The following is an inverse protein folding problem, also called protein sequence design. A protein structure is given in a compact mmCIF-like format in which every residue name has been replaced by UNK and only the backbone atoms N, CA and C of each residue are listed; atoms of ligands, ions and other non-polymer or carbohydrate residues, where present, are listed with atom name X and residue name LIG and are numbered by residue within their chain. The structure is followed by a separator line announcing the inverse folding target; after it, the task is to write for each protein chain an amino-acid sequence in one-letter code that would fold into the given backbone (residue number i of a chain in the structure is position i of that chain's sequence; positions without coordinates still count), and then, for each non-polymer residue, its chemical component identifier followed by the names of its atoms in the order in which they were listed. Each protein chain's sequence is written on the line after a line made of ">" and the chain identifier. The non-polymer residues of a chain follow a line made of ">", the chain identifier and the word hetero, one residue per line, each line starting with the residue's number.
data_IF_896126141470
#
_entry.id   IF_896126141470
#
_cell.length_a   1.000
_cell.length_b   1.000
_cell.length_c   1.000
_cell.angle_alpha   90.00
_cell.angle_beta   90.00
_cell.angle_gamma   90.00
#
_symmetry.space_group_name_H-M   'P 1'
#
loop_
_entity.id
_entity.type
_entity.pdbx_description
1 polymer ?
#
# COMPACT_ATOMS: atom_id res chain seq x y z
N UNK A 1 18.42 -42.69 -45.64
CA UNK A 1 19.86 -43.12 -45.38
C UNK A 1 20.00 -41.93 -44.47
N UNK A 2 20.01 -42.57 -43.27
CA UNK A 2 20.73 -42.15 -41.93
C UNK A 2 21.19 -40.86 -41.54
N UNK A 3 21.13 -40.59 -39.79
CA UNK A 3 21.35 -41.24 -39.37
C UNK A 3 21.28 -39.91 -37.75
N UNK A 4 20.71 -40.07 -36.62
CA UNK A 4 21.45 -39.20 -35.71
C UNK A 4 21.37 -37.91 -34.95
N UNK A 5 20.87 -37.46 -34.33
CA UNK A 5 20.71 -37.59 -32.97
C UNK A 5 20.44 -36.61 -31.88
N UNK A 6 19.43 -37.13 -31.25
CA UNK A 6 18.94 -36.11 -29.98
C UNK A 6 19.56 -35.10 -29.39
N UNK A 7 18.93 -34.03 -29.04
CA UNK A 7 18.73 -33.19 -27.20
C UNK A 7 17.57 -32.96 -27.09
N UNK A 8 17.44 -33.26 -26.28
CA UNK A 8 16.36 -33.12 -25.00
C UNK A 8 16.26 -31.62 -24.41
N UNK A 9 16.25 -30.74 -24.34
CA UNK A 9 16.49 -29.29 -23.72
C UNK A 9 14.72 -29.06 -23.24
N UNK A 10 14.27 -29.30 -22.31
CA UNK A 10 13.76 -29.01 -20.88
C UNK A 10 13.26 -27.35 -21.18
N UNK A 11 11.87 -27.32 -21.73
CA UNK A 11 11.20 -26.11 -21.76
C UNK A 11 10.96 -26.16 -20.32
N UNK A 12 11.41 -25.68 -19.20
CA UNK A 12 11.34 -24.90 -17.87
C UNK A 12 10.47 -23.74 -17.92
N UNK A 13 8.67 -23.69 -16.79
CA UNK A 13 8.23 -22.50 -16.96
C UNK A 13 8.96 -21.08 -16.48
N UNK A 14 8.48 -20.24 -16.64
CA UNK A 14 8.62 -19.13 -15.72
C UNK A 14 8.51 -19.00 -14.65
N UNK A 15 8.98 -18.63 -13.53
CA UNK A 15 9.20 -19.06 -12.00
C UNK A 15 7.55 -18.35 -11.99
N UNK A 16 7.47 -19.08 -11.02
CA UNK A 16 5.90 -18.89 -10.63
C UNK A 16 5.94 -17.81 -9.64
N UNK A 17 5.63 -16.25 -9.21
CA UNK A 17 5.77 -15.93 -7.78
C UNK A 17 5.39 -16.36 -7.32
N UNK A 18 6.14 -16.74 -6.01
CA UNK A 18 6.15 -17.41 -4.76
C UNK A 18 5.02 -16.76 -4.44
N UNK A 19 4.17 -18.10 -3.88
CA UNK A 19 2.60 -18.32 -3.62
C UNK A 19 2.62 -17.49 -2.32
N UNK A 20 1.89 -16.98 -1.59
CA UNK A 20 2.22 -16.25 0.00
C UNK A 20 2.07 -17.06 1.39
N UNK A 21 3.29 -16.89 1.68
CA UNK A 21 4.44 -17.44 2.98
C UNK A 21 3.09 -17.41 4.05
N UNK A 22 2.12 -18.15 3.98
CA UNK A 22 1.77 -18.86 5.73
C UNK A 22 2.00 -17.73 6.04
N UNK A 23 0.37 -17.02 6.51
CA UNK A 23 -0.42 -16.30 8.27
C UNK A 23 0.07 -17.07 8.82
N UNK A 24 -0.06 -18.40 8.96
CA UNK A 24 0.13 -19.28 10.00
C UNK A 24 1.30 -19.26 11.26
N UNK A 25 2.30 -18.20 11.09
CA UNK A 25 3.10 -18.06 12.32
C UNK A 25 2.20 -17.18 13.54
N UNK A 26 1.17 -16.81 13.35
CA UNK A 26 0.46 -16.16 14.40
C UNK A 26 0.08 -16.88 15.61
N UNK A 27 -0.12 -18.25 15.06
CA UNK A 27 -1.21 -19.17 16.05
C UNK A 27 -0.43 -20.08 16.95
N UNK A 28 0.84 -19.20 17.58
CA UNK A 28 1.00 -20.31 18.74
C UNK A 28 2.28 -19.16 19.80
N UNK A 29 0.95 -18.09 20.32
CA UNK A 29 1.65 -17.67 21.31
C UNK A 29 0.52 -18.38 22.84
N UNK A 30 0.75 -19.28 22.71
CA UNK A 30 0.19 -20.18 24.41
C UNK A 30 0.45 -19.16 24.96
N UNK A 31 -0.61 -18.74 25.69
CA UNK A 31 -0.20 -17.69 26.94
C UNK A 31 -0.55 -19.05 28.25
N UNK A 32 0.56 -19.84 28.72
CA UNK A 32 0.82 -20.62 29.43
C UNK A 32 0.90 -19.54 30.82
N UNK A 33 -0.13 -18.82 31.77
CA UNK A 33 0.10 -18.42 32.64
C UNK A 33 0.72 -18.86 33.61
N UNK A 34 2.01 -18.62 34.31
CA UNK A 34 2.80 -18.50 35.57
C UNK A 34 1.88 -18.15 36.78
N UNK A 35 1.84 -18.42 37.90
CA UNK A 35 0.81 -17.78 38.66
C UNK A 35 1.99 -16.56 39.59
N UNK A 36 2.85 -15.59 38.78
CA UNK A 36 3.60 -14.73 39.71
C UNK A 36 3.99 -13.41 38.92
N UNK A 37 3.66 -12.39 39.30
CA UNK A 37 4.18 -11.31 38.43
C UNK A 37 5.30 -10.85 37.90
N UNK A 38 6.11 -11.52 38.70
CA UNK A 38 7.76 -10.97 37.72
C UNK A 38 7.67 -11.88 36.76
N UNK A 39 7.45 -13.01 36.99
CA UNK A 39 7.40 -13.72 35.73
C UNK A 39 6.54 -13.24 34.45
N UNK A 40 5.58 -12.55 34.18
CA UNK A 40 5.11 -12.02 33.28
C UNK A 40 6.05 -10.52 32.85
N UNK A 41 6.31 -10.10 34.07
CA UNK A 41 7.29 -8.48 33.46
C UNK A 41 8.15 -9.23 33.13
N UNK A 42 9.61 -10.05 33.57
CA UNK A 42 10.49 -10.56 32.83
C UNK A 42 10.41 -11.34 31.31
N UNK A 43 9.50 -12.17 31.19
CA UNK A 43 8.71 -12.67 29.99
C UNK A 43 8.58 -11.24 28.95
N UNK A 44 7.68 -10.47 29.27
CA UNK A 44 7.33 -9.09 28.60
C UNK A 44 8.34 -8.13 28.06
N UNK A 45 9.80 -8.27 29.30
CA UNK A 45 11.14 -7.48 28.76
C UNK A 45 11.89 -8.30 27.63
N UNK A 46 11.59 -9.73 27.91
CA UNK A 46 12.11 -10.36 26.40
C UNK A 46 11.42 -10.47 25.25
N UNK A 47 10.63 -10.46 25.33
CA UNK A 47 9.08 -10.29 24.35
C UNK A 47 9.36 -8.81 23.54
N UNK A 48 9.64 -7.48 24.35
CA UNK A 48 10.19 -6.74 24.21
C UNK A 48 11.42 -6.22 22.85
N UNK A 49 12.74 -7.08 23.78
CA UNK A 49 13.81 -7.07 23.00
C UNK A 49 13.68 -8.05 21.29
N UNK A 50 12.86 -9.33 21.64
CA UNK A 50 12.83 -9.98 20.25
C UNK A 50 12.22 -9.51 18.65
N UNK A 51 11.09 -8.38 19.56
CA UNK A 51 10.24 -7.95 18.35
C UNK A 51 10.97 -6.35 17.36
N UNK A 52 11.96 -5.89 17.88
CA UNK A 52 12.56 -5.11 17.40
C UNK A 52 13.66 -5.62 16.47
N UNK A 53 14.03 -6.53 16.69
CA UNK A 53 15.20 -7.11 15.91
C UNK A 53 14.17 -7.96 15.13
N UNK A 54 13.32 -8.78 14.91
CA UNK A 54 12.80 -9.43 13.67
C UNK A 54 12.54 -8.34 12.95
N UNK A 55 12.03 -7.46 13.33
CA UNK A 55 11.43 -6.09 12.44
C UNK A 55 12.96 -5.19 11.76
N UNK A 56 13.73 -5.36 12.07
CA UNK A 56 14.64 -4.68 11.52
C UNK A 56 15.63 -5.83 10.78
N UNK A 57 15.78 -7.40 10.89
CA UNK A 57 16.09 -8.63 9.94
C UNK A 57 15.26 -8.21 8.73
N UNK A 58 14.05 -8.47 8.80
CA UNK A 58 12.74 -7.93 7.94
C UNK A 58 12.71 -6.79 6.99
N UNK A 59 13.27 -5.92 7.45
CA UNK A 59 13.58 -4.49 7.02
C UNK A 59 14.92 -4.76 6.13
N UNK A 60 15.93 -5.61 6.83
CA UNK A 60 17.24 -5.11 5.97
C UNK A 60 17.54 -5.98 4.75
N UNK A 61 16.30 -6.97 5.25
CA UNK A 61 16.31 -8.20 4.20
C UNK A 61 15.20 -7.52 2.98
N UNK A 62 14.81 -6.67 3.13
CA UNK A 62 13.68 -6.20 2.19
C UNK A 62 14.46 -5.35 1.29
N UNK A 63 15.23 -4.21 2.09
CA UNK A 63 15.91 -3.35 1.50
C UNK A 63 17.49 -4.44 0.45
N UNK A 64 18.29 -5.18 1.12
CA UNK A 64 18.86 -6.31 0.51
C UNK A 64 18.61 -6.94 -1.08
N UNK A 65 16.94 -7.33 -0.99
CA UNK A 65 16.10 -7.91 -1.60
C UNK A 65 16.08 -6.65 -3.17
N UNK A 66 15.77 -5.69 -3.04
CA UNK A 66 15.49 -4.21 -3.56
C UNK A 66 16.37 -3.92 -4.18
N UNK A 67 17.71 -3.71 -3.36
CA UNK A 67 19.10 -3.34 -4.33
C UNK A 67 19.44 -4.21 -5.02
N UNK A 68 19.34 -5.65 -5.01
CA UNK A 68 19.78 -6.69 -5.75
C UNK A 68 19.21 -6.78 -7.01
N UNK A 69 17.90 -6.45 -7.28
CA UNK A 69 17.15 -6.26 -8.12
C UNK A 69 16.69 -4.77 -9.03
N UNK A 70 17.31 -4.31 -8.45
CA UNK A 70 17.91 -3.04 -9.22
C UNK A 70 19.14 -2.82 -9.92
N UNK A 71 19.69 -3.75 -8.53
CA UNK A 71 21.33 -3.56 -9.45
C UNK A 71 21.06 -4.69 -10.47
N UNK A 72 20.53 -5.32 -10.75
CA UNK A 72 20.36 -6.88 -12.02
C UNK A 72 18.95 -5.85 -13.11
N UNK A 73 18.09 -4.98 -12.97
CA UNK A 73 17.41 -4.53 -13.93
C UNK A 73 18.62 -3.37 -14.50
N UNK A 74 19.40 -2.31 -13.38
CA UNK A 74 20.66 -2.21 -14.18
C UNK A 74 21.48 -2.27 -14.97
N UNK A 75 21.71 -3.90 -14.93
CA UNK A 75 23.14 -4.33 -15.25
C UNK A 75 22.32 -4.92 -16.70
N UNK A 76 20.93 -5.05 -16.66
CA UNK A 76 20.46 -6.03 -17.94
C UNK A 76 20.38 -5.04 -18.89
N UNK A 77 19.50 -3.65 -18.59
CA UNK A 77 19.80 -2.54 -19.05
C UNK A 77 20.53 -1.36 -19.87
N UNK A 78 22.10 -1.55 -19.32
CA UNK A 78 22.95 -1.15 -19.71
C UNK A 78 23.32 -1.96 -20.78
N UNK A 79 23.75 -3.49 -20.37
CA UNK A 79 23.72 -4.29 -21.94
C UNK A 79 23.31 -3.92 -23.20
N UNK A 80 21.75 -3.88 -22.95
CA UNK A 80 20.76 -3.25 -24.23
C UNK A 80 21.21 -1.94 -24.68
N UNK A 81 21.23 -1.42 -23.74
CA UNK A 81 21.66 -0.11 -24.38
C UNK A 81 23.48 0.30 -24.65
N UNK A 82 24.28 -0.75 -24.07
CA UNK A 82 25.28 -1.04 -25.37
C UNK A 82 25.04 -1.65 -26.75
N UNK A 83 24.66 -2.56 -26.52
CA UNK A 83 24.35 -3.13 -27.76
C UNK A 83 23.34 -1.79 -28.77
N UNK A 84 22.56 -1.25 -28.78
CA UNK A 84 21.76 -0.37 -29.28
C UNK A 84 23.19 0.64 -29.63
N UNK A 85 23.60 1.61 -29.34
CA UNK A 85 24.58 2.39 -29.26
C UNK A 85 25.88 1.62 -30.16
N UNK A 86 26.25 0.43 -30.38
CA UNK A 86 27.13 -0.11 -31.38
C UNK A 86 26.60 0.08 -32.29
N UNK A 87 25.40 -0.48 -32.74
CA UNK A 87 24.59 -0.85 -34.25
C UNK A 87 24.44 0.61 -34.15
N UNK A 88 24.30 1.58 -33.40
CA UNK A 88 24.57 3.09 -34.18
C UNK A 88 25.71 3.41 -34.35
N UNK A 89 26.54 3.19 -34.05
CA UNK A 89 28.32 2.90 -33.97
C UNK A 89 28.38 2.26 -35.54
N UNK A 90 28.05 1.14 -36.07
CA UNK A 90 28.19 0.17 -36.89
C UNK A 90 27.23 1.02 -38.35
N UNK A 91 25.76 1.88 -37.95
CA UNK A 91 25.26 2.88 -38.71
C UNK A 91 26.03 3.87 -39.37
N UNK A 92 26.39 4.25 -38.43
CA UNK A 92 27.61 5.47 -38.88
C UNK A 92 28.70 5.58 -39.70
N UNK A 93 29.30 3.93 -39.27
CA UNK A 93 30.59 4.05 -40.23
C UNK A 93 29.93 3.62 -41.45
N UNK A 94 29.20 2.62 -41.73
CA UNK A 94 28.28 1.99 -43.26
C UNK A 94 27.81 4.06 -43.88
N UNK A 95 27.16 4.56 -43.17
CA UNK A 95 26.53 5.87 -43.59
C UNK A 95 28.35 6.77 -44.16
N UNK A 96 29.18 6.65 -43.25
CA UNK A 96 30.56 7.43 -43.48
C UNK A 96 31.18 6.70 -45.13
N UNK A 97 30.87 5.29 -45.07
CA UNK A 97 31.86 4.83 -46.19
C UNK A 97 30.52 5.30 -47.56
N UNK A 98 29.22 5.34 -47.29
CA UNK A 98 28.76 5.97 -48.57
C UNK A 98 28.86 7.59 -48.73
N UNK A 99 28.91 8.05 -47.96
CA UNK A 99 29.11 10.18 -47.95
C UNK A 99 30.60 9.84 -48.57
N UNK A 100 31.41 9.08 -48.27
CA UNK A 100 33.18 9.52 -48.92
C UNK A 100 32.70 8.71 -50.35
N UNK A 101 31.99 7.54 -50.58
CA UNK A 101 31.94 7.22 -52.12
C UNK A 101 30.83 8.47 -53.00
N UNK A 102 29.61 8.95 -52.33
CA UNK A 102 29.17 9.96 -53.19
C UNK A 102 30.61 11.08 -53.18
N UNK A 103 31.11 11.62 -51.83
CA UNK A 103 31.89 12.75 -52.10
C UNK A 103 32.66 12.35 -53.33
N UNK A 104 33.35 11.80 -53.28
CA UNK A 104 34.50 10.97 -53.90
C UNK A 104 34.00 11.31 -55.61
N UNK A 105 32.69 10.59 -56.17
CA UNK A 105 32.60 10.48 -57.34
C UNK A 105 31.67 12.34 -57.83
N UNK A 106 31.18 13.83 -56.37
CA UNK A 106 31.09 14.79 -56.51
C UNK A 106 32.21 15.35 -57.08
N UNK A 107 33.59 14.90 -56.21
CA UNK A 107 35.32 15.56 -56.49
C UNK A 107 35.67 15.01 -57.92
N UNK A 108 35.44 14.17 -58.35
CA UNK A 108 35.75 13.81 -59.31
C UNK A 108 34.75 14.06 -60.79
N UNK A 109 33.19 14.86 -60.25
CA UNK A 109 32.91 15.59 -61.32
C UNK A 109 33.10 16.80 -61.05
N UNK A 110 33.84 17.35 -60.05
CA UNK A 110 34.06 18.59 -59.71
C UNK A 110 35.93 18.91 -60.38
N UNK A 111 36.17 18.05 -60.30
CA UNK A 111 37.38 17.88 -61.12
C UNK A 111 37.30 18.51 -62.58
N UNK A 112 36.52 17.57 -62.87
CA UNK A 112 36.03 17.53 -64.69
C UNK A 112 35.15 19.29 -65.19
N UNK A 113 34.59 19.97 -63.94
CA UNK A 113 34.19 21.17 -64.01
C UNK A 113 34.80 22.18 -63.62
N UNK A 114 36.05 21.75 -63.46
CA UNK A 114 37.40 23.02 -63.17
C UNK A 114 37.72 23.37 -64.43
N UNK A 115 37.03 22.78 -65.33
CA UNK A 115 37.52 23.22 -67.13
C UNK A 115 36.67 24.59 -67.60
N UNK A 116 35.21 24.99 -66.77
CA UNK A 116 34.42 25.92 -67.01
C UNK A 116 34.35 26.60 -65.69
N UNK A 117 34.97 27.40 -65.17
CA UNK A 117 34.91 28.35 -63.56
C UNK A 117 33.97 29.03 -64.11
N UNK A 118 33.22 29.43 -64.11
CA UNK A 118 32.24 31.13 -64.44
C UNK A 118 30.70 30.82 -64.15
N UNK A 119 30.37 29.47 -64.30
CA UNK A 119 28.81 28.59 -63.72
C UNK A 119 28.52 28.18 -62.26
N UNK A 120 30.15 27.73 -61.67
CA UNK A 120 29.85 26.43 -61.01
C UNK A 120 29.93 27.47 -59.23
N UNK A 121 30.10 28.74 -59.25
CA UNK A 121 30.45 29.48 -58.08
C UNK A 121 29.18 29.03 -57.04
N UNK A 122 27.53 29.01 -57.85
CA UNK A 122 26.12 29.18 -56.64
C UNK A 122 25.99 27.89 -56.61
N UNK A 123 26.30 26.59 -57.25
CA UNK A 123 25.87 25.52 -56.41
C UNK A 123 27.08 25.30 -55.80
N UNK A 124 27.85 25.53 -55.38
CA UNK A 124 28.55 25.05 -54.47
C UNK A 124 28.80 25.73 -53.29
N UNK A 125 28.06 26.50 -53.04
CA UNK A 125 27.75 27.28 -51.40
C UNK A 125 26.39 26.75 -51.08
N UNK A 126 25.48 26.57 -51.95
CA UNK A 126 24.09 26.26 -52.26
C UNK A 126 24.29 24.39 -51.38
N UNK A 127 25.04 23.69 -52.23
CA UNK A 127 25.57 22.42 -51.87
C UNK A 127 26.14 22.11 -50.24
N UNK A 128 26.68 23.37 -50.12
CA UNK A 128 27.64 23.37 -49.15
C UNK A 128 26.92 23.43 -47.75
N UNK A 129 26.02 24.56 -47.64
CA UNK A 129 25.16 24.86 -46.86
C UNK A 129 24.16 23.70 -46.20
N UNK A 130 24.01 23.14 -47.43
CA UNK A 130 23.00 21.70 -47.64
C UNK A 130 23.85 20.64 -46.50
N UNK A 131 24.99 20.63 -46.80
CA UNK A 131 25.73 19.13 -46.06
C UNK A 131 26.62 19.57 -44.89
N UNK A 132 26.38 20.91 -44.42
CA UNK A 132 27.03 21.03 -43.42
C UNK A 132 25.98 20.80 -41.78
N UNK A 133 26.22 19.23 -41.51
CA UNK A 133 25.25 18.58 -40.38
C UNK A 133 24.42 19.25 -39.05
N UNK A 134 25.01 20.54 -38.98
CA UNK A 134 24.36 21.44 -38.10
C UNK A 134 23.00 22.19 -38.67
N UNK A 135 23.31 22.40 -39.59
CA UNK A 135 21.95 23.46 -40.42
C UNK A 135 20.55 22.73 -40.64
N UNK A 136 21.00 21.26 -41.06
CA UNK A 136 19.75 20.53 -42.01
C UNK A 136 18.64 20.42 -39.81
N UNK A 137 19.43 19.99 -39.26
CA UNK A 137 19.13 19.50 -37.78
C UNK A 137 17.60 20.87 -37.09
N UNK A 138 18.68 22.23 -37.67
CA UNK A 138 18.23 23.73 -37.21
C UNK A 138 16.77 23.99 -38.14
N UNK A 139 16.67 23.64 -39.12
CA UNK A 139 15.69 23.87 -40.78
C UNK A 139 14.69 22.62 -39.98
N UNK A 140 15.15 21.47 -39.77
CA UNK A 140 13.84 20.48 -39.73
C UNK A 140 13.00 20.74 -37.99
N UNK A 141 13.83 21.11 -37.00
CA UNK A 141 13.22 21.65 -36.15
C UNK A 141 12.48 22.95 -36.00
N UNK A 142 13.03 23.74 -36.72
CA UNK A 142 12.26 24.96 -36.72
C UNK A 142 10.83 24.95 -37.44
N UNK A 143 10.87 23.98 -39.00
CA UNK A 143 9.65 23.50 -39.50
C UNK A 143 8.77 23.19 -38.25
N UNK A 144 9.63 22.05 -37.87
CA UNK A 144 8.44 21.23 -37.46
C UNK A 144 7.61 22.17 -36.32
N UNK A 145 7.94 23.27 -35.83
CA UNK A 145 7.63 23.72 -34.44
C UNK A 145 6.44 25.21 -35.22
N UNK A 146 7.29 25.23 -36.53
CA UNK A 146 5.86 26.16 -37.37
C UNK A 146 4.67 25.44 -37.83
N UNK A 147 4.74 24.24 -37.72
CA UNK A 147 3.68 23.65 -38.45
C UNK A 147 2.83 23.17 -37.40
N UNK A 148 3.19 22.98 -36.27
CA UNK A 148 2.54 22.51 -34.82
C UNK A 148 1.53 24.35 -35.16
N UNK A 149 0.40 24.24 -35.53
CA UNK A 149 -0.31 25.48 -35.21
C UNK A 149 -0.97 25.93 -33.90
N UNK A 150 -0.85 27.17 -33.88
CA UNK A 150 -0.92 27.89 -32.48
C UNK A 150 -2.31 27.06 -32.00
N UNK A 151 -3.16 27.15 -33.01
CA UNK A 151 -4.89 26.72 -32.74
C UNK A 151 -4.87 25.55 -32.33
N UNK A 152 -4.11 24.13 -32.98
CA UNK A 152 -4.24 22.57 -32.78
C UNK A 152 -3.30 22.80 -31.18
N UNK A 153 -2.43 23.68 -30.57
CA UNK A 153 -1.83 24.11 -29.20
C UNK A 153 -2.94 24.26 -28.15
N UNK A 154 -3.58 25.32 -28.59
CA UNK A 154 -4.74 26.10 -28.12
C UNK A 154 -5.93 25.35 -27.65
N UNK A 155 -6.69 24.57 -28.81
CA UNK A 155 -7.66 23.71 -28.83
C UNK A 155 -7.11 22.62 -27.58
N UNK A 156 -5.89 22.02 -27.54
CA UNK A 156 -5.32 21.07 -27.24
C UNK A 156 -5.49 21.57 -25.41
N UNK A 157 -5.02 22.66 -24.85
CA UNK A 157 -4.91 23.68 -23.86
C UNK A 157 -5.99 23.19 -23.38
N UNK A 158 -7.47 24.07 -23.91
CA UNK A 158 -8.81 24.15 -23.62
C UNK A 158 -9.71 22.90 -23.31
N UNK A 159 -9.20 22.05 -24.21
CA UNK A 159 -9.61 20.30 -23.37
C UNK A 159 -8.73 19.77 -22.37
N UNK A 160 -7.57 19.70 -22.18
CA UNK A 160 -7.15 19.69 -21.12
C UNK A 160 -7.68 20.71 -19.80
N UNK A 161 -7.97 21.88 -19.90
CA UNK A 161 -8.40 22.38 -18.71
C UNK A 161 -10.17 21.85 -18.53
N UNK A 162 -10.79 22.04 -19.66
CA UNK A 162 -11.91 21.10 -19.06
C UNK A 162 -11.77 19.68 -18.67
N UNK A 163 -11.43 19.22 -18.72
CA UNK A 163 -11.10 17.64 -18.11
C UNK A 163 -10.85 18.12 -16.44
N UNK A 164 -9.77 18.75 -16.78
CA UNK A 164 -9.23 18.95 -15.45
C UNK A 164 -10.37 19.39 -14.20
N UNK A 165 -11.12 20.32 -14.96
CA UNK A 165 -12.39 21.31 -14.26
C UNK A 165 -13.52 20.30 -14.20
N UNK A 166 -13.56 19.19 -15.38
CA UNK A 166 -14.54 18.38 -14.93
C UNK A 166 -14.20 17.47 -13.67
N UNK A 167 -12.54 17.10 -13.61
CA UNK A 167 -11.91 15.96 -12.16
C UNK A 167 -12.31 17.10 -10.92
N UNK A 168 -12.39 18.37 -11.14
CA UNK A 168 -12.49 19.10 -9.83
C UNK A 168 -13.50 18.83 -9.59
N UNK A 169 -14.96 18.85 -9.97
CA UNK A 169 -16.28 19.32 -10.12
C UNK A 169 -16.62 17.64 -9.71
N UNK A 170 -16.02 16.62 -10.16
CA UNK A 170 -16.38 15.21 -9.63
C UNK A 170 -15.88 15.29 -7.82
N UNK A 171 -14.48 15.47 -7.86
CA UNK A 171 -13.91 15.98 -6.75
C UNK A 171 -15.02 16.04 -5.36
N UNK A 172 -15.18 16.91 -5.69
CA UNK A 172 -15.97 18.32 -4.86
C UNK A 172 -17.48 17.81 -4.03
N UNK A 173 -18.53 16.78 -5.61
CA UNK A 173 -19.27 16.47 -5.37
C UNK A 173 -19.08 15.05 -4.34
N UNK A 174 -18.16 14.51 -4.56
CA UNK A 174 -17.69 13.36 -3.62
C UNK A 174 -17.42 13.68 -2.78
N UNK A 175 -16.93 14.58 -2.21
CA UNK A 175 -16.16 15.39 -1.02
C UNK A 175 -17.49 16.18 -0.16
N UNK A 176 -18.19 16.45 -0.94
CA UNK A 176 -19.63 17.17 -0.02
C UNK A 176 -20.55 15.62 0.47
N UNK A 177 -20.66 14.53 -0.64
CA UNK A 177 -21.34 14.01 -0.05
C UNK A 177 -20.80 13.04 1.26
N UNK A 178 -19.09 12.94 0.88
CA UNK A 178 -18.49 12.24 2.08
C UNK A 178 -18.03 12.98 3.83
N UNK A 179 -18.60 14.40 3.14
CA UNK A 179 -19.29 15.07 4.60
C UNK A 179 -20.16 15.27 5.34
N UNK A 180 -21.38 15.15 4.66
CA UNK A 180 -22.37 14.77 4.68
C UNK A 180 -22.44 12.84 5.88
N UNK A 181 -21.94 12.24 4.93
CA UNK A 181 -21.77 11.35 5.73
C UNK A 181 -20.98 11.17 6.87
N UNK A 182 -20.04 11.57 7.07
CA UNK A 182 -19.44 11.57 8.48
C UNK A 182 -19.95 12.84 9.49
N UNK A 183 -20.37 13.55 9.02
CA UNK A 183 -21.91 14.29 10.32
C UNK A 183 -23.19 13.43 10.41
N UNK A 184 -23.26 12.95 9.57
CA UNK A 184 -24.36 11.59 10.67
C UNK A 184 -23.76 10.68 11.06
N UNK A 185 -22.42 10.04 10.48
CA UNK A 185 -22.27 9.01 11.18
C UNK A 185 -21.69 9.47 12.65
N UNK A 186 -21.08 10.59 12.58
CA UNK A 186 -20.42 11.10 14.00
C UNK A 186 -21.96 11.53 14.56
N UNK A 187 -22.96 12.19 14.08
CA UNK A 187 -24.20 12.48 15.48
C UNK A 187 -24.64 11.23 15.74
N UNK A 188 -25.01 10.03 14.62
CA UNK A 188 -25.21 8.39 15.46
C UNK A 188 -24.57 8.24 16.27
N UNK A 189 -23.03 8.13 16.06
CA UNK A 189 -21.96 7.66 17.56
C UNK A 189 -22.46 8.54 18.83
N UNK A 190 -22.41 10.20 18.38
CA UNK A 190 -22.51 10.65 19.45
C UNK A 190 -23.84 10.16 20.25
N UNK A 191 -25.36 9.88 19.50
CA UNK A 191 -26.14 9.29 20.00
C UNK A 191 -25.96 8.27 20.84
N UNK A 192 -25.74 7.65 20.30
CA UNK A 192 -24.74 5.61 20.78
C UNK A 192 -24.61 5.48 21.96
N UNK A 193 -22.79 6.59 22.31
CA UNK A 193 -21.94 6.74 23.29
C UNK A 193 -23.17 7.15 24.69
N UNK A 194 -24.37 8.20 23.94
CA UNK A 194 -25.12 8.84 25.04
C UNK A 194 -26.19 7.74 25.68
N UNK A 195 -27.07 6.82 24.40
CA UNK A 195 -27.56 5.46 24.84
C UNK A 195 -26.61 4.70 26.07
N UNK A 196 -25.33 4.39 25.30
CA UNK A 196 -24.74 2.98 26.43
C UNK A 196 -24.45 3.57 27.60
N UNK A 197 -24.09 5.04 27.59
CA UNK A 197 -24.08 5.91 29.07
C UNK A 197 -25.39 5.33 29.71
N UNK A 198 -26.36 6.19 29.50
CA UNK A 198 -27.48 6.01 29.92
C UNK A 198 -27.55 4.30 30.60
N UNK A 199 -27.68 3.51 29.57
CA UNK A 199 -27.86 2.30 29.94
C UNK A 199 -26.76 2.05 31.31
N UNK A 200 -25.65 1.81 30.86
CA UNK A 200 -24.94 1.37 31.85
C UNK A 200 -25.06 2.14 33.39
N UNK A 201 -25.46 3.57 33.17
CA UNK A 201 -26.28 3.61 34.84
C UNK A 201 -27.42 3.25 35.22
N UNK A 202 -28.41 2.86 34.33
CA UNK A 202 -29.47 2.10 34.66
C UNK A 202 -29.13 0.32 35.22
N UNK A 203 -27.82 -0.66 34.69
CA UNK A 203 -27.11 -1.44 34.77
C UNK A 203 -26.74 -1.23 36.47
N UNK A 204 -26.09 -0.14 36.57
CA UNK A 204 -25.36 -0.20 38.06
C UNK A 204 -26.10 0.24 38.87
N UNK A 205 -27.76 0.72 38.71
CA UNK A 205 -28.48 1.06 39.55
C UNK A 205 -29.09 -0.29 40.00
N UNK A 206 -28.88 -1.56 38.51
CA UNK A 206 -29.52 -2.53 39.06
C UNK A 206 -28.83 -3.09 39.88
N UNK A 207 -27.50 -3.43 39.96
CA UNK A 207 -26.45 -3.76 40.66
C UNK A 207 -26.35 -3.46 41.94
N UNK A 208 -26.72 -2.16 42.24
CA UNK A 208 -26.69 -1.42 43.74
C UNK A 208 -27.91 -2.05 43.89
N UNK A 209 -28.88 -2.48 43.45
CA UNK A 209 -30.30 -2.82 44.54
C UNK A 209 -29.75 -4.65 44.75
N UNK A 210 -29.60 -5.63 43.38
CA UNK A 210 -29.32 -6.74 43.70
C UNK A 210 -28.06 -7.01 44.56
N UNK A 211 -27.34 -5.80 45.13
CA UNK A 211 -26.09 -5.81 46.09
C UNK A 211 -26.84 -5.93 47.42
N UNK A 212 -28.15 -5.07 47.53
CA UNK A 212 -28.50 -4.84 48.21
C UNK A 212 -29.03 -5.87 49.30
N UNK A 213 -30.29 -6.56 48.11
CA UNK A 213 -30.54 -8.03 48.25
C UNK A 213 -29.81 -9.28 48.71
N UNK A 214 -28.58 -9.26 47.96
CA UNK A 214 -27.63 -10.19 47.89
C UNK A 214 -26.49 -10.08 49.85
N UNK A 215 -27.09 -8.70 50.24
CA UNK A 215 -26.82 -8.94 51.39
C UNK A 215 -27.78 -9.07 52.70
N UNK A 216 -28.77 -8.48 51.96
CA UNK A 216 -29.96 -8.77 52.72
C UNK A 216 -30.50 -10.07 52.69
N UNK A 217 -30.42 -10.80 52.30
CA UNK A 217 -30.69 -12.42 51.90
C UNK A 217 -29.27 -13.32 52.54
N UNK A 218 -28.21 -12.92 52.54
CA UNK A 218 -27.28 -13.14 53.29
C UNK A 218 -26.81 -13.51 54.82
N UNK A 219 -27.47 -12.08 55.13
CA UNK A 219 -27.80 -11.51 56.66
C UNK A 219 -28.70 -12.61 57.29
N UNK A 220 -29.97 -12.85 56.45
CA UNK A 220 -30.71 -13.74 56.68
C UNK A 220 -30.77 -15.06 57.16
N UNK A 221 -29.77 -15.68 55.63
CA UNK A 221 -29.13 -16.81 56.19
C UNK A 221 -28.79 -17.29 56.74
N UNK A 222 -27.43 -16.31 57.57
CA UNK A 222 -26.81 -16.32 59.03
C UNK A 222 -27.92 -16.46 59.94
N UNK A 223 -28.97 -16.11 60.31
CA UNK A 223 -29.81 -15.42 61.31
C UNK A 223 -30.62 -17.07 61.12
N UNK A 224 -30.82 -17.36 60.31
CA UNK A 224 -31.69 -18.87 59.87
C UNK A 224 -30.94 -20.17 60.23
N UNK A 225 -29.17 -19.91 60.12
CA UNK A 225 -28.21 -20.78 60.86
C UNK A 225 -28.95 -21.45 62.34
N UNK A 226 -29.05 -20.16 63.04
CA UNK A 226 -29.09 -20.18 64.62
C UNK A 226 -30.43 -20.90 64.48
N UNK A 227 -31.01 -20.86 63.89
CA UNK A 227 -32.57 -21.81 64.37
C UNK A 227 -32.62 -22.81 64.87
N UNK A 228 -33.28 -23.06 65.40
CA UNK A 228 -33.78 -25.13 65.05
C UNK A 228 -33.80 -25.55 64.11
N UNK A 229 -33.30 -26.84 63.39
CA UNK A 229 -33.59 -27.62 62.07
C UNK A 229 -35.07 -27.78 61.39
N UNK A 230 -35.76 -27.99 62.42
CA UNK A 230 -36.86 -28.29 61.51
C UNK A 230 -37.78 -26.99 60.59
N UNK A 231 -38.09 -25.97 61.38
CA UNK A 231 -38.85 -25.24 60.98
C UNK A 231 -38.08 -24.39 60.21
N UNK A 232 -36.63 -24.21 60.06
CA UNK A 232 -35.70 -22.85 59.31
C UNK A 232 -35.55 -23.89 58.51
N UNK A 233 -35.32 -25.16 57.92
CA UNK A 233 -34.89 -25.24 57.20
C UNK A 233 -35.54 -25.20 55.61
N UNK A 234 -36.66 -25.17 55.34
CA UNK A 234 -37.54 -24.88 54.03
C UNK A 234 -36.66 -23.19 53.55
N UNK A 235 -36.73 -22.41 54.41
CA UNK A 235 -36.48 -20.73 54.47
C UNK A 235 -34.56 -20.82 54.13
N UNK A 236 -34.34 -21.47 54.84
CA UNK A 236 -32.67 -21.62 54.57
C UNK A 236 -32.35 -21.98 52.91
N UNK A 237 -32.49 -22.92 52.35
CA UNK A 237 -33.11 -23.56 50.79
C UNK A 237 -33.52 -22.26 49.86
N UNK A 238 -34.67 -21.42 50.59
CA UNK A 238 -35.19 -20.58 49.35
C UNK A 238 -34.18 -19.28 49.57
N UNK A 239 -33.63 -18.79 50.73
CA UNK A 239 -33.09 -17.80 51.02
C UNK A 239 -31.75 -17.74 50.44
N UNK A 240 -31.19 -19.04 50.62
CA UNK A 240 -29.79 -19.41 49.76
C UNK A 240 -29.64 -19.47 48.26
N UNK A 241 -31.04 -20.29 48.35
CA UNK A 241 -31.18 -20.08 46.26
C UNK A 241 -31.62 -18.60 45.48
N UNK A 242 -32.13 -17.64 46.24
CA UNK A 242 -32.47 -16.49 45.81
C UNK A 242 -31.34 -15.66 46.07
N UNK A 243 -30.57 -16.02 47.51
CA UNK A 243 -28.93 -15.16 47.80
C UNK A 243 -27.68 -15.40 46.29
N UNK A 244 -27.87 -16.71 46.04
CA UNK A 244 -26.98 -17.15 44.98
C UNK A 244 -27.41 -16.76 43.44
N UNK A 245 -28.92 -16.54 43.12
CA UNK A 245 -29.23 -16.05 42.07
C UNK A 245 -29.26 -14.94 41.53
N UNK A 246 -28.95 -13.63 42.75
CA UNK A 246 -28.91 -12.51 42.65
C UNK A 246 -27.16 -12.39 42.72
N UNK A 247 -26.47 -12.94 43.40
CA UNK A 247 -24.99 -13.38 43.20
C UNK A 247 -24.60 -13.39 41.74
N UNK A 248 -25.35 -14.28 40.89
CA UNK A 248 -25.10 -14.39 39.46
C UNK A 248 -25.64 -13.49 38.77
N UNK A 249 -26.83 -12.87 38.84
CA UNK A 249 -27.22 -12.02 38.17
C UNK A 249 -26.39 -10.71 38.21
N UNK A 250 -25.73 -10.26 39.72
CA UNK A 250 -24.78 -9.27 39.62
C UNK A 250 -23.43 -9.58 39.09
N UNK A 251 -22.88 -10.63 39.20
CA UNK A 251 -21.44 -10.84 38.29
C UNK A 251 -21.83 -10.90 36.92
N UNK A 252 -22.83 -11.01 36.23
CA UNK A 252 -23.58 -10.93 34.76
C UNK A 252 -23.44 -9.13 34.34
N UNK A 253 -24.12 -8.92 35.23
CA UNK A 253 -24.92 -7.59 35.18
C UNK A 253 -23.05 -6.28 34.73
N UNK A 254 -22.00 -6.88 36.16
CA UNK A 254 -20.94 -6.40 36.34
C UNK A 254 -19.72 -6.30 35.19
N UNK A 255 -20.14 -7.89 34.59
CA UNK A 255 -19.46 -7.95 32.91
C UNK A 255 -19.80 -7.26 32.09
N UNK A 256 -20.85 -6.94 32.10
CA UNK A 256 -22.04 -5.88 30.67
C UNK A 256 -21.48 -4.52 31.01
N UNK A 257 -21.35 -4.07 32.29
CA UNK A 257 -21.03 -2.32 33.00
C UNK A 257 -19.15 -2.72 32.63
N UNK A 258 -18.48 -3.68 32.69
CA UNK A 258 -16.89 -3.47 32.18
C UNK A 258 -17.08 -3.24 31.08
N UNK A 259 -17.39 -4.09 29.51
CA UNK A 259 -17.43 -3.94 28.44
C UNK A 259 -17.81 -2.79 28.11
N UNK A 260 -18.89 -1.75 28.60
CA UNK A 260 -19.61 -0.75 28.35
C UNK A 260 -18.16 0.64 28.65
N UNK A 261 -17.58 0.40 29.79
CA UNK A 261 -16.28 1.18 30.42
C UNK A 261 -14.96 0.74 29.24
N UNK A 262 -14.98 -0.42 28.93
CA UNK A 262 -13.73 -0.76 27.70
C UNK A 262 -13.81 -0.14 26.84
N UNK A 263 -15.15 0.29 26.01
CA UNK A 263 -15.09 1.19 25.29
C UNK A 263 -14.94 3.07 25.69
N UNK A 264 -14.64 2.81 26.91
CA UNK A 264 -13.67 4.33 27.03
C UNK A 264 -14.96 5.21 27.48
N UNK A 265 -16.25 5.15 27.96
CA UNK A 265 -17.50 5.40 28.00
C UNK A 265 -17.72 5.49 29.75
N UNK A 266 -17.33 6.59 30.41
CA UNK A 266 -17.68 6.71 31.76
C UNK A 266 -18.83 6.31 32.13
N UNK A 267 -19.11 5.40 33.21
CA UNK A 267 -20.55 5.34 33.79
C UNK A 267 -20.89 6.28 34.75
#
# INVERSE_FOLDING_TARGET
>A
MDESTEDKANVSPPPQPPYPADIDVLEKVKLFGGDSPREWVDNAVEQTLIAPRIILGTLESAISATTFRLRQIKSTSIAHLITTFDSLQDLKSKFNIYEDIMLQKMKESFCFAVAHPFATSGVVFGSGFLSAKRTRRGLYYNTLRLFLSEEAMLSRATAKAQKLRDSVRQITVEGQKLEQFTLRAESELKRGRKKLRQTGKQIQGVISSTYKIERQSGGLKDILKELPKMDASQFRSEVSELAFEAMRERRVLNKEVRKISNYGIPI
#
